data_IF_283840474589
#
_entry.id   IF_283840474589
#
_cell.length_a   1.000
_cell.length_b   1.000
_cell.length_c   1.000
_cell.angle_alpha   90.00
_cell.angle_beta   90.00
_cell.angle_gamma   90.00
#
_symmetry.space_group_name_H-M   'P 1'
#
loop_
_entity.id
_entity.type
_entity.pdbx_description
1 polymer ?
#
# COMPACT_ATOMS: atom_id res chain seq x y z
N UNK A 1 7.48 4.74 15.62
CA UNK A 1 6.73 4.43 15.03
C UNK A 1 6.89 2.66 15.27
N UNK A 2 5.71 1.89 15.51
CA UNK A 2 5.58 0.51 15.82
C UNK A 2 5.71 -0.14 14.34
N UNK A 3 5.59 -0.43 13.83
CA UNK A 3 5.63 -0.99 12.08
C UNK A 3 6.54 -2.09 12.28
N UNK A 4 6.30 -3.38 11.58
CA UNK A 4 7.20 -4.28 11.70
C UNK A 4 7.64 -3.82 10.10
N UNK A 5 9.34 -4.24 9.89
CA UNK A 5 10.34 -4.19 8.78
C UNK A 5 9.88 -5.57 8.44
N UNK A 6 9.64 -6.14 7.79
CA UNK A 6 9.88 -6.98 6.95
C UNK A 6 11.06 -7.80 6.10
N UNK A 7 11.96 -8.63 6.65
CA UNK A 7 13.29 -8.91 5.95
C UNK A 7 12.49 -9.46 4.84
N UNK A 8 13.44 -9.88 3.29
CA UNK A 8 13.02 -10.76 2.68
C UNK A 8 12.63 -11.96 2.57
N UNK A 9 13.00 -12.55 3.69
CA UNK A 9 12.51 -14.27 4.10
C UNK A 9 11.40 -14.05 4.45
N UNK A 10 11.38 -13.10 5.45
CA UNK A 10 9.89 -12.75 6.18
C UNK A 10 8.61 -12.10 5.28
N UNK A 11 8.92 -11.60 4.48
CA UNK A 11 8.39 -11.06 3.04
C UNK A 11 7.77 -12.06 2.12
N UNK A 12 8.74 -13.32 2.20
CA UNK A 12 8.37 -14.34 1.13
C UNK A 12 7.32 -15.74 1.26
N UNK A 13 7.64 -15.35 3.05
CA UNK A 13 6.52 -16.71 4.08
C UNK A 13 5.49 -15.59 3.89
N UNK A 14 5.46 -14.45 4.38
CA UNK A 14 3.98 -13.32 4.26
C UNK A 14 3.60 -13.91 2.98
N UNK A 15 3.92 -13.59 1.95
CA UNK A 15 3.47 -13.91 0.77
C UNK A 15 2.69 -15.16 0.19
N UNK A 16 3.39 -15.86 1.16
CA UNK A 16 2.78 -17.60 0.76
C UNK A 16 1.62 -17.71 1.39
N UNK A 17 1.52 -16.79 2.36
CA UNK A 17 0.26 -16.88 3.32
C UNK A 17 -0.79 -15.94 2.85
N UNK A 18 -0.56 -14.95 2.13
CA UNK A 18 -1.58 -13.78 2.21
C UNK A 18 -2.24 -13.61 0.70
N UNK A 19 -1.59 -14.43 -0.42
CA UNK A 19 -1.93 -14.77 -1.77
C UNK A 19 -2.50 -16.01 -1.45
N UNK A 20 -3.22 -16.12 -2.18
CA UNK A 20 -4.20 -17.41 -2.66
C UNK A 20 -3.63 -18.05 -4.15
N UNK A 21 -3.45 -16.78 -4.79
CA UNK A 21 -2.90 -17.38 -6.21
C UNK A 21 -2.36 -15.82 -6.54
N UNK A 22 -0.59 -15.94 -7.33
CA UNK A 22 0.01 -14.98 -7.91
C UNK A 22 0.16 -15.24 -8.87
N UNK A 23 -0.31 -14.26 -9.97
CA UNK A 23 -0.45 -13.97 -11.72
C UNK A 23 0.91 -13.45 -12.18
N UNK A 24 2.27 -13.31 -11.02
CA UNK A 24 3.27 -13.14 -11.96
C UNK A 24 3.49 -11.20 -11.59
N UNK A 25 4.99 -10.94 -12.58
CA UNK A 25 4.97 -9.34 -11.70
C UNK A 25 4.23 -8.37 -12.93
N UNK A 26 3.71 -7.18 -11.96
CA UNK A 26 3.49 -5.96 -12.68
C UNK A 26 1.46 -6.54 -12.57
N UNK A 27 1.26 -7.68 -12.10
CA UNK A 27 -0.06 -8.52 -12.55
C UNK A 27 -0.86 -8.17 -11.20
N UNK A 28 -2.02 -7.90 -10.31
CA UNK A 28 -2.70 -8.45 -9.26
C UNK A 28 -2.96 -9.86 -9.06
N UNK A 29 -2.57 -10.35 -7.25
CA UNK A 29 -2.82 -11.78 -7.37
C UNK A 29 -4.14 -11.36 -6.70
N UNK A 30 -4.69 -12.60 -6.25
CA UNK A 30 -6.04 -13.00 -5.37
C UNK A 30 -5.43 -13.29 -4.08
N UNK A 31 -6.40 -12.52 -3.20
CA UNK A 31 -6.13 -12.70 -1.47
C UNK A 31 -6.44 -13.58 -1.40
N UNK A 32 -5.96 -14.32 -0.20
CA UNK A 32 -6.51 -15.13 0.97
C UNK A 32 -7.52 -14.68 1.41
N UNK A 33 -8.86 -14.79 1.43
CA UNK A 33 -9.67 -14.02 2.18
C UNK A 33 -9.86 -14.31 3.76
N UNK A 34 -8.98 -15.40 4.24
CA UNK A 34 -8.78 -15.65 5.97
C UNK A 34 -8.19 -14.19 6.17
N UNK A 35 -7.81 -13.51 5.94
CA UNK A 35 -6.57 -12.80 6.60
C UNK A 35 -7.24 -11.06 5.84
N UNK A 36 -8.39 -11.04 5.18
CA UNK A 36 -8.87 -9.68 5.06
C UNK A 36 -9.36 -9.15 6.54
N UNK A 37 -8.95 -7.63 6.80
CA UNK A 37 -9.71 -7.28 7.90
C UNK A 37 -8.72 -7.68 9.04
N UNK A 38 -7.67 -8.65 9.26
CA UNK A 38 -6.91 -9.10 10.45
C UNK A 38 -5.33 -8.48 10.73
N UNK A 39 -5.28 -8.13 12.36
CA UNK A 39 -4.35 -7.68 12.27
C UNK A 39 -2.93 -8.23 12.12
N UNK A 40 -1.60 -7.65 11.77
CA UNK A 40 -0.60 -7.78 11.85
C UNK A 40 -0.07 -8.73 12.55
N UNK A 41 -0.38 -8.69 13.44
CA UNK A 41 -0.09 -10.15 14.48
C UNK A 41 -0.03 -11.66 14.09
N UNK A 42 -1.52 -11.53 13.79
CA UNK A 42 -1.93 -12.44 13.25
C UNK A 42 -1.46 -12.83 12.34
N UNK A 43 -0.92 -12.44 10.64
CA UNK A 43 -0.13 -12.49 9.55
C UNK A 43 1.24 -12.76 9.87
N UNK A 44 2.18 -12.31 10.90
CA UNK A 44 3.25 -12.51 11.27
C UNK A 44 3.37 -13.95 11.99
N UNK A 45 2.19 -14.42 12.57
CA UNK A 45 2.17 -15.53 13.99
C UNK A 45 1.75 -16.70 12.58
N UNK A 46 1.40 -16.87 11.75
CA UNK A 46 1.37 -18.29 10.85
C UNK A 46 2.71 -18.34 10.08
N UNK A 47 3.51 -17.19 9.40
CA UNK A 47 5.04 -17.27 9.19
C UNK A 47 5.77 -17.67 11.09
N UNK A 48 5.09 -17.76 12.39
CA UNK A 48 5.55 -18.50 13.37
C UNK A 48 6.29 -17.05 13.84
N UNK A 49 6.29 -15.63 13.67
CA UNK A 49 6.75 -14.50 14.25
C UNK A 49 5.53 -13.98 15.00
N UNK A 50 6.42 -14.04 16.40
CA UNK A 50 5.49 -13.94 17.89
C UNK A 50 5.63 -12.48 17.67
N UNK A 51 4.82 -11.36 17.86
CA UNK A 51 4.70 -10.35 18.07
C UNK A 51 3.40 -9.72 19.27
N UNK A 52 3.49 -8.31 20.01
CA UNK A 52 2.52 -8.07 20.44
C UNK A 52 1.83 -7.13 19.31
N UNK A 53 0.39 -7.29 19.91
CA UNK A 53 -0.82 -6.26 18.88
C UNK A 53 -0.86 -5.24 18.73
N UNK A 54 0.46 -4.66 19.40
CA UNK A 54 0.54 -2.98 19.21
C UNK A 54 1.38 -2.70 17.90
N UNK A 55 1.43 -4.23 17.35
CA UNK A 55 1.87 -3.75 15.81
C UNK A 55 0.86 -3.34 14.76
N UNK A 56 0.73 -1.92 14.57
CA UNK A 56 -0.30 -1.86 13.55
C UNK A 56 0.14 -2.11 12.09
N UNK A 57 1.40 -2.41 11.51
CA UNK A 57 1.63 -2.74 10.23
C UNK A 57 2.76 -3.67 9.88
N UNK A 58 2.87 -4.10 9.09
CA UNK A 58 3.43 -4.57 7.98
C UNK A 58 4.19 -4.05 6.81
N UNK A 59 5.67 -3.38 7.12
CA UNK A 59 6.35 -2.75 5.86
C UNK A 59 7.14 -3.47 5.22
N UNK A 60 7.71 -3.65 3.82
CA UNK A 60 8.16 -4.08 2.78
C UNK A 60 8.52 -3.40 1.87
N UNK A 61 9.71 -3.27 1.47
CA UNK A 61 10.58 -2.63 0.78
C UNK A 61 10.55 -3.76 -0.45
N UNK A 62 9.89 -3.39 -2.18
CA UNK A 62 9.61 -4.16 -3.31
C UNK A 62 9.82 -3.59 -4.32
N UNK A 63 10.57 -4.04 -5.34
CA UNK A 63 10.80 -3.81 -6.73
C UNK A 63 9.00 -3.31 -7.35
N UNK A 64 9.06 -2.95 -8.61
CA UNK A 64 8.09 -1.83 -8.70
C UNK A 64 7.15 -2.73 -8.94
N UNK A 65 7.51 -3.57 -10.05
CA UNK A 65 6.72 -5.25 -10.42
C UNK A 65 5.97 -6.28 -9.38
N UNK A 66 6.20 -6.11 -7.99
CA UNK A 66 5.95 -7.18 -7.23
C UNK A 66 4.54 -7.05 -7.19
N UNK A 67 4.14 -7.95 -7.13
CA UNK A 67 2.44 -8.23 -6.91
C UNK A 67 1.91 -7.09 -5.87
N UNK A 68 2.48 -7.24 -4.91
CA UNK A 68 1.79 -6.59 -3.31
C UNK A 68 1.35 -5.11 -3.82
N UNK A 69 2.38 -4.62 -4.95
CA UNK A 69 1.78 -2.84 -5.46
C UNK A 69 0.87 -3.18 -6.45
N UNK A 70 0.21 -3.99 -7.15
CA UNK A 70 -0.68 -4.09 -7.79
C UNK A 70 -1.75 -4.60 -7.78
N UNK A 71 -2.04 -5.15 -6.45
CA UNK A 71 -2.84 -5.94 -5.50
C UNK A 71 -3.58 -4.89 -4.57
N UNK A 72 -5.22 -5.15 -4.73
CA UNK A 72 -5.63 -4.18 -3.70
C UNK A 72 -5.66 -5.42 -2.51
N UNK A 73 -5.24 -5.19 -1.16
CA UNK A 73 -5.32 -6.28 -0.07
C UNK A 73 -6.36 -6.47 1.08
N UNK A 74 -6.61 -5.20 1.28
CA UNK A 74 -7.21 -4.76 2.53
C UNK A 74 -6.57 -5.64 3.75
N UNK A 75 -5.62 -5.87 3.68
CA UNK A 75 -4.71 -6.17 4.41
C UNK A 75 -3.51 -5.11 5.15
N UNK A 76 -2.85 -5.44 6.86
CA UNK A 76 -2.21 -4.43 7.32
C UNK A 76 -0.62 -4.30 6.53
N UNK A 77 -0.63 -4.86 5.19
CA UNK A 77 0.95 -4.77 4.89
C UNK A 77 0.66 -3.52 3.60
N UNK A 78 2.10 -2.85 3.78
CA UNK A 78 2.37 -1.63 3.07
C UNK A 78 3.39 -1.75 2.53
N UNK A 79 3.35 -2.30 0.77
CA UNK A 79 4.53 -2.67 0.31
C UNK A 79 5.21 -1.14 -0.24
N UNK A 80 6.52 -0.96 -0.05
CA UNK A 80 6.84 0.53 -0.58
C UNK A 80 7.95 0.14 -1.93
N UNK A 81 7.58 0.76 -3.02
CA UNK A 81 8.80 0.98 -4.05
C UNK A 81 9.27 2.34 -4.11
N UNK A 82 10.68 2.05 -4.54
CA UNK A 82 11.25 3.17 -4.39
C UNK A 82 11.57 3.51 -6.12
N UNK A 83 11.04 4.99 -6.07
CA UNK A 83 11.06 5.58 -7.52
C UNK A 83 12.40 6.53 -7.50
N UNK A 84 12.76 7.01 -8.90
CA UNK A 84 14.23 8.22 -8.96
C UNK A 84 13.20 9.48 -8.78
N UNK A 85 12.69 9.95 -8.95
CA UNK A 85 11.92 11.23 -9.24
C UNK A 85 10.56 11.15 -8.38
N UNK A 86 10.00 12.33 -8.07
CA UNK A 86 8.17 12.40 -7.45
C UNK A 86 7.56 12.55 -8.71
N UNK A 87 7.92 12.98 -10.18
CA UNK A 87 7.08 12.52 -11.44
C UNK A 87 7.24 10.76 -11.97
N UNK A 88 7.88 10.03 -11.59
CA UNK A 88 7.76 8.39 -11.75
C UNK A 88 7.04 8.28 -10.78
N UNK A 89 7.13 8.88 -9.70
CA UNK A 89 6.48 8.01 -8.81
C UNK A 89 5.14 8.66 -9.10
N UNK A 90 4.27 9.46 -9.52
CA UNK A 90 3.49 9.72 -10.06
C UNK A 90 2.67 9.39 -11.01
N UNK A 91 3.99 8.84 -12.11
CA UNK A 91 3.31 8.04 -13.74
C UNK A 91 2.84 6.43 -13.04
N UNK A 92 4.23 5.88 -11.90
CA UNK A 92 3.76 4.61 -11.41
C UNK A 92 2.13 4.73 -10.78
N UNK A 93 2.10 5.37 -9.46
CA UNK A 93 0.57 5.59 -9.41
C UNK A 93 -0.61 5.82 -10.42
N UNK A 94 -0.94 6.31 -10.86
CA UNK A 94 -1.36 6.15 -11.87
C UNK A 94 -1.68 4.82 -12.68
N UNK A 95 -0.67 4.25 -13.26
CA UNK A 95 -0.84 3.14 -13.39
C UNK A 95 -1.19 1.48 -12.48
N UNK A 96 -1.02 1.69 -11.24
CA UNK A 96 -1.10 1.22 -10.07
C UNK A 96 -2.30 0.70 -9.22
N UNK A 97 -2.82 2.17 -9.70
CA UNK A 97 -4.36 2.67 -9.10
C UNK A 97 -5.45 1.88 -10.33
N UNK A 98 -4.60 1.49 -11.46
CA UNK A 98 -5.50 0.25 -12.41
C UNK A 98 -7.00 1.53 -13.20
N UNK A 99 -7.12 2.93 -13.17
CA UNK A 99 -7.58 3.60 -13.00
C UNK A 99 -9.38 3.67 -12.64
N UNK A 100 -9.42 3.23 -11.40
CA UNK A 100 -10.96 3.35 -10.98
C UNK A 100 -11.03 4.51 -10.39
N UNK A 101 -9.97 5.40 -10.57
CA UNK A 101 -10.00 6.77 -10.16
C UNK A 101 -10.76 7.15 -8.31
N UNK A 102 -10.70 5.81 -7.25
CA UNK A 102 -11.29 5.97 -6.41
C UNK A 102 -10.60 6.95 -5.46
N UNK A 103 -9.14 6.58 -5.12
CA UNK A 103 -8.62 7.55 -3.89
C UNK A 103 -6.96 7.48 -3.97
N UNK A 104 -6.65 8.53 -4.11
CA UNK A 104 -5.13 8.84 -3.92
C UNK A 104 -4.80 9.44 -2.95
N UNK A 105 -3.83 9.59 -2.71
CA UNK A 105 -2.73 10.74 -1.75
C UNK A 105 -1.48 10.81 -2.12
N UNK A 106 -0.97 11.96 -1.62
CA UNK A 106 0.38 12.47 -1.72
C UNK A 106 0.93 13.10 -0.78
N UNK A 107 2.20 13.09 -0.09
CA UNK A 107 2.73 13.59 0.93
C UNK A 107 4.12 14.73 0.54
N UNK A 108 3.70 15.74 0.23
CA UNK A 108 4.65 16.45 -0.71
C UNK A 108 4.68 18.22 0.01
N UNK A 109 5.68 18.99 -0.51
CA UNK A 109 5.72 19.93 -0.08
C UNK A 109 5.57 21.14 -1.62
N UNK A 110 6.03 20.68 -2.30
CA UNK A 110 6.14 21.01 -3.47
C UNK A 110 4.40 20.92 -4.64
N UNK A 111 4.29 22.72 -4.68
CA UNK A 111 2.73 22.94 -5.02
C UNK A 111 2.52 22.12 -6.52
N UNK A 112 3.67 22.37 -7.56
CA UNK A 112 3.59 22.00 -8.86
C UNK A 112 2.91 20.40 -8.72
N UNK A 113 4.00 19.43 -8.24
CA UNK A 113 3.86 18.28 -7.83
C UNK A 113 2.71 18.02 -7.76
N UNK A 114 1.86 18.41 -6.28
CA UNK A 114 0.54 17.84 -5.71
C UNK A 114 -0.23 18.16 -6.62
N UNK A 115 -0.29 19.59 -7.53
CA UNK A 115 -1.02 19.82 -8.58
C UNK A 115 -1.06 19.11 -9.74
N UNK A 116 0.06 18.40 -9.90
CA UNK A 116 0.38 17.57 -11.23
C UNK A 116 -0.85 16.11 -10.69
N UNK A 117 -0.23 15.58 -9.92
CA UNK A 117 -0.47 14.45 -9.31
C UNK A 117 -1.87 14.23 -9.10
N UNK A 118 -2.70 15.22 -8.78
CA UNK A 118 -4.25 15.60 -8.30
C UNK A 118 -4.80 15.40 -9.61
N UNK A 119 -4.80 16.08 -11.20
CA UNK A 119 -4.81 16.47 -12.12
C UNK A 119 -4.91 15.08 -13.03
N UNK A 120 -3.75 14.31 -12.86
CA UNK A 120 -3.43 13.15 -13.51
C UNK A 120 -4.01 11.96 -12.84
N UNK A 121 -4.48 11.62 -11.70
CA UNK A 121 -5.17 10.71 -10.98
C UNK A 121 -6.38 10.85 -11.43
N UNK A 122 -7.23 12.20 -10.94
CA UNK A 122 -8.61 12.58 -10.84
C UNK A 122 -9.57 11.53 -10.41
N UNK A 123 -8.91 11.18 -9.16
CA UNK A 123 -9.77 10.40 -8.23
C UNK A 123 -11.01 11.25 -7.40
N UNK A 124 -11.90 10.65 -7.41
CA UNK A 124 -13.42 10.81 -6.29
C UNK A 124 -12.31 11.68 -5.04
N UNK A 125 -11.49 10.89 -4.21
CA UNK A 125 -10.89 11.57 -3.44
C UNK A 125 -9.61 11.85 -3.65
N UNK A 126 -9.12 12.75 -3.33
CA UNK A 126 -7.38 13.37 -3.23
C UNK A 126 -6.98 13.76 -1.80
N UNK A 127 -6.01 12.95 -1.25
CA UNK A 127 -5.78 13.51 0.27
C UNK A 127 -4.17 14.31 -0.26
N UNK A 128 -3.66 15.33 0.43
CA UNK A 128 -2.52 16.09 0.34
C UNK A 128 -2.18 16.49 1.65
N UNK A 129 -1.24 15.24 2.02
CA UNK A 129 0.15 15.81 3.33
C UNK A 129 -1.10 15.24 4.77
N UNK A 130 -2.00 14.43 4.38
CA UNK A 130 -2.68 13.73 5.65
C UNK A 130 -3.44 12.43 5.14
N UNK A 131 -3.47 11.98 6.70
CA UNK A 131 -4.01 10.44 6.62
C UNK A 131 -5.55 10.22 5.20
N UNK A 132 -5.39 8.92 4.83
CA UNK A 132 -6.49 8.64 3.92
C UNK A 132 -7.91 9.05 4.37
N UNK A 133 -8.47 8.83 6.16
CA UNK A 133 -9.65 9.45 6.84
C UNK A 133 -9.94 10.38 6.43
N UNK A 134 -9.18 11.67 6.12
CA UNK A 134 -9.18 13.01 5.66
C UNK A 134 -10.02 13.13 4.93
N UNK A 135 -9.87 12.48 3.79
CA UNK A 135 -11.49 12.55 2.71
C UNK A 135 -12.18 12.27 3.01
N UNK A 136 -12.73 11.68 4.41
CA UNK A 136 -13.97 11.39 4.69
C UNK A 136 -14.82 12.70 5.90
N UNK A 137 -13.79 13.18 6.18
CA UNK A 137 -13.88 15.08 7.00
C UNK A 137 -13.28 14.13 8.14
N UNK A 138 -12.75 13.01 8.54
CA UNK A 138 -12.10 12.82 10.18
C UNK A 138 -10.73 13.77 9.72
N UNK A 139 -10.87 15.26 10.35
CA UNK A 139 -9.07 15.92 10.54
C UNK A 139 -8.87 16.64 9.39
N UNK A 140 -9.99 16.49 8.20
CA UNK A 140 -9.86 17.23 7.15
C UNK A 140 -11.10 18.03 6.91
N UNK A 141 -10.97 19.64 6.12
CA UNK A 141 -12.78 19.75 5.66
C UNK A 141 -13.19 19.22 5.09
N UNK A 142 -14.78 19.60 5.46
CA UNK A 142 -15.52 18.78 4.09
C UNK A 142 -16.64 19.67 3.78
#
# INVERSE_FOLDING_TARGET
NKAFLLSPSQLKQVEQVIFSEQRGPGKPGVINRKFIGKNASVILGEIGVKVDDSVPLLVAEVPIEHPLIWTEQMLPVLPVARVRSADEGIDLAVKAEHGFRHTASMHSRNIEKLSRMARVMNCSIFVKNGANAAGLGYGGEG
#
